data_IF_437713024398
#
_entry.id   IF_437713024398
#
_cell.length_a   1.000
_cell.length_b   1.000
_cell.length_c   1.000
_cell.angle_alpha   90.00
_cell.angle_beta   90.00
_cell.angle_gamma   90.00
#
_symmetry.space_group_name_H-M   'P 1'
#
loop_
_entity.id
_entity.type
_entity.pdbx_description
1 polymer ?
#
# COMPACT_ATOMS: atom_id res chain seq x y z
N UNK A 1 -13.41 -13.66 -15.85
CA UNK A 1 -11.81 -13.24 -16.13
C UNK A 1 -11.51 -14.65 -15.91
N UNK A 2 -9.75 -14.67 -16.84
CA UNK A 2 -9.23 -15.88 -17.29
C UNK A 2 -8.49 -15.96 -15.50
N UNK A 3 -8.96 -17.53 -14.93
CA UNK A 3 -8.22 -17.85 -13.89
C UNK A 3 -6.43 -17.44 -13.87
N UNK A 4 -5.84 -18.04 -15.06
CA UNK A 4 -4.53 -17.87 -15.17
C UNK A 4 -3.97 -16.44 -14.56
N UNK A 5 -4.61 -15.08 -14.79
CA UNK A 5 -4.06 -13.82 -14.38
C UNK A 5 -3.86 -13.66 -12.67
N UNK A 6 -4.75 -14.41 -12.13
CA UNK A 6 -4.67 -14.04 -10.85
C UNK A 6 -3.43 -14.52 -10.50
N UNK A 7 -2.89 -15.85 -10.40
CA UNK A 7 -1.52 -16.00 -9.66
C UNK A 7 -0.14 -14.69 -9.68
N UNK A 8 0.20 -15.04 -11.34
CA UNK A 8 1.05 -13.66 -11.72
C UNK A 8 0.87 -12.65 -10.75
N UNK A 9 -0.40 -11.84 -10.46
CA UNK A 9 -0.83 -10.84 -10.44
C UNK A 9 -0.80 -10.79 -8.77
N UNK A 10 -0.89 -11.82 -8.40
CA UNK A 10 -0.89 -12.32 -6.13
C UNK A 10 0.61 -12.37 -6.54
N UNK A 11 1.42 -12.74 -7.09
CA UNK A 11 2.45 -12.92 -7.22
C UNK A 11 3.92 -11.38 -7.33
N UNK A 12 3.06 -10.49 -7.71
CA UNK A 12 3.63 -9.30 -8.12
C UNK A 12 3.04 -8.41 -6.90
N UNK A 13 2.05 -8.57 -6.32
CA UNK A 13 1.36 -7.74 -4.89
C UNK A 13 2.10 -8.41 -3.95
N UNK A 14 2.60 -9.60 -3.91
CA UNK A 14 3.22 -10.23 -3.08
C UNK A 14 4.69 -9.41 -2.58
N UNK A 15 5.76 -9.00 -3.79
CA UNK A 15 6.45 -8.62 -3.43
C UNK A 15 6.57 -7.51 -3.70
N UNK A 16 5.54 -6.36 -4.05
CA UNK A 16 5.36 -4.88 -3.30
C UNK A 16 5.12 -5.01 -2.11
N UNK A 17 4.25 -5.73 -1.19
CA UNK A 17 4.21 -5.41 0.09
C UNK A 17 5.51 -6.28 0.85
N UNK A 18 6.18 -7.12 0.58
CA UNK A 18 7.24 -7.98 1.05
C UNK A 18 8.49 -6.22 1.28
N UNK A 19 8.85 -6.15 0.18
CA UNK A 19 9.79 -4.64 -0.12
C UNK A 19 8.83 -3.52 1.18
N UNK A 20 8.05 -3.42 0.59
CA UNK A 20 7.15 -2.08 1.16
C UNK A 20 7.25 -1.83 2.37
N UNK A 21 6.69 -3.21 2.97
CA UNK A 21 6.47 -3.52 4.63
C UNK A 21 7.89 -3.30 5.77
N UNK A 22 9.14 -3.68 5.72
CA UNK A 22 10.16 -3.48 6.24
C UNK A 22 10.77 -1.84 5.87
N UNK A 23 10.42 -1.75 4.58
CA UNK A 23 11.00 0.09 4.47
C UNK A 23 10.23 0.90 5.68
N UNK A 24 9.05 0.55 5.47
CA UNK A 24 8.33 1.75 5.98
C UNK A 24 7.97 1.25 7.66
N UNK A 25 8.41 0.46 8.15
CA UNK A 25 8.74 -0.17 9.61
C UNK A 25 10.32 0.68 9.56
N UNK A 26 10.94 0.26 8.79
CA UNK A 26 12.43 1.39 9.08
C UNK A 26 12.46 2.63 9.28
N UNK A 27 11.54 3.33 8.53
CA UNK A 27 10.86 4.75 8.61
C UNK A 27 10.56 5.42 9.43
N UNK A 28 9.57 4.42 10.20
CA UNK A 28 8.68 4.88 11.54
C UNK A 28 9.69 4.70 12.59
N UNK A 29 10.52 4.19 12.65
CA UNK A 29 11.48 3.75 13.08
C UNK A 29 12.08 4.83 13.55
N UNK A 30 13.27 5.40 12.68
CA UNK A 30 13.84 6.32 12.94
C UNK A 30 13.71 7.87 12.81
N UNK A 31 12.49 7.81 12.96
CA UNK A 31 11.85 9.53 12.77
C UNK A 31 11.29 9.51 14.32
N UNK A 32 11.61 8.75 15.24
CA UNK A 32 11.21 8.91 16.67
C UNK A 32 11.90 7.95 17.41
N UNK A 33 11.85 9.07 18.68
CA UNK A 33 12.58 8.41 19.72
C UNK A 33 12.37 6.95 20.37
N UNK A 34 13.75 6.34 21.09
CA UNK A 34 13.58 4.76 21.23
C UNK A 34 11.99 4.56 22.38
N UNK A 35 11.83 5.57 23.12
CA UNK A 35 10.73 5.08 24.25
C UNK A 35 9.79 4.84 22.82
N UNK A 36 9.18 5.70 21.84
CA UNK A 36 8.02 6.23 21.31
C UNK A 36 7.82 5.63 20.26
N UNK A 37 9.02 4.68 19.91
CA UNK A 37 8.99 3.10 18.77
C UNK A 37 7.81 2.42 19.16
N UNK A 38 7.75 1.54 20.13
CA UNK A 38 6.51 0.82 20.40
C UNK A 38 4.92 1.26 20.31
N UNK A 39 5.16 2.52 20.39
CA UNK A 39 3.84 3.44 20.26
C UNK A 39 3.05 3.51 18.88
N UNK A 40 4.56 4.18 18.06
CA UNK A 40 4.29 4.17 16.60
C UNK A 40 4.44 2.84 15.75
N UNK A 41 5.03 1.89 15.83
CA UNK A 41 4.78 0.43 15.82
C UNK A 41 3.48 -0.11 16.17
N UNK A 42 2.86 0.55 16.76
CA UNK A 42 1.49 -0.21 17.75
C UNK A 42 0.20 0.48 16.75
N UNK A 43 0.42 1.68 16.39
CA UNK A 43 -0.27 2.69 15.55
C UNK A 43 -0.60 2.22 13.80
N UNK A 44 1.03 2.29 14.00
CA UNK A 44 1.40 1.30 12.63
C UNK A 44 0.42 -0.21 12.26
N UNK A 45 0.13 -0.88 12.86
CA UNK A 45 -0.40 -2.40 13.06
C UNK A 45 -1.85 -1.91 13.08
N UNK A 46 -2.29 -0.96 14.20
CA UNK A 46 -3.75 -0.31 14.08
C UNK A 46 -4.07 -0.23 13.30
N UNK A 47 -3.55 0.78 11.91
CA UNK A 47 -3.81 1.60 10.53
C UNK A 47 -3.63 0.68 9.71
N UNK A 48 -3.09 -0.50 9.98
CA UNK A 48 -2.67 -1.76 8.92
C UNK A 48 -3.96 -2.54 8.81
N UNK A 49 -4.54 -2.76 10.12
CA UNK A 49 -6.09 -3.74 10.51
C UNK A 49 -7.00 -3.05 10.13
N UNK A 50 -6.94 -1.81 10.63
CA UNK A 50 -7.83 -0.65 10.18
C UNK A 50 -8.56 -0.55 8.99
N UNK A 51 -6.92 -0.21 7.94
CA UNK A 51 -7.45 -0.38 6.16
C UNK A 51 -7.59 -1.93 5.49
N UNK A 52 -7.45 -2.69 6.57
CA UNK A 52 -7.76 -4.36 5.64
C UNK A 52 -9.58 -4.43 6.15
N UNK A 53 -9.67 -3.86 7.26
CA UNK A 53 -11.29 -3.82 7.99
C UNK A 53 -12.32 -3.04 6.73
N UNK A 54 -11.56 -1.95 6.50
CA UNK A 54 -12.69 -0.67 5.79
C UNK A 54 -12.01 -1.24 4.10
N UNK A 55 -10.81 -1.52 3.57
CA UNK A 55 -10.90 -2.09 2.26
C UNK A 55 -11.79 -3.35 1.76
N UNK A 56 -11.65 -4.56 2.99
CA UNK A 56 -12.78 -5.13 2.48
C UNK A 56 -14.21 -5.10 2.32
N UNK A 57 -14.79 -4.23 3.44
CA UNK A 57 -16.00 -3.83 3.30
C UNK A 57 -16.23 -3.03 2.16
N UNK A 58 -15.71 -1.97 1.78
CA UNK A 58 -15.70 -0.87 0.44
C UNK A 58 -15.51 -1.64 -0.75
N UNK A 59 -14.56 -2.58 -0.54
CA UNK A 59 -14.36 -3.87 -2.05
C UNK A 59 -15.91 -4.32 -1.94
N UNK A 60 -16.45 -5.12 -0.94
CA UNK A 60 -17.66 -5.87 -1.07
C UNK A 60 -19.05 -5.24 -1.44
N UNK A 61 -18.90 -4.01 -0.97
CA UNK A 61 -19.76 -2.76 -1.80
C UNK A 61 -19.53 -2.57 -3.12
N UNK A 62 -18.48 -2.41 -4.03
CA UNK A 62 -18.75 -2.33 -5.00
C UNK A 62 -18.52 -3.19 -5.92
N UNK A 63 -18.09 -4.45 -4.88
CA UNK A 63 -18.05 -5.88 -5.83
C UNK A 63 -19.89 -5.97 -6.28
N UNK A 64 -20.36 -5.73 -5.06
CA UNK A 64 -22.34 -6.02 -5.40
C UNK A 64 -22.87 -4.96 -6.56
N UNK A 65 -22.23 -3.94 -6.77
CA UNK A 65 -22.58 -3.05 -7.61
C UNK A 65 -22.01 -3.78 -9.62
N UNK A 66 -21.07 -4.14 -9.33
CA UNK A 66 -20.11 -4.71 -10.76
C UNK A 66 -18.97 -5.49 -10.17
N UNK A 67 -18.37 -6.31 -10.23
CA UNK A 67 -17.51 -7.02 -10.14
C UNK A 67 -15.88 -6.53 -10.57
N UNK A 68 -16.49 -5.63 -11.51
CA UNK A 68 -15.17 -4.65 -12.45
C UNK A 68 -14.79 -3.44 -11.46
N UNK A 69 -15.82 -3.17 -10.83
CA UNK A 69 -15.37 -1.99 -10.19
C UNK A 69 -14.45 -1.82 -9.58
N UNK A 70 -14.16 -3.14 -8.35
CA UNK A 70 -13.52 -2.89 -7.11
C UNK A 70 -12.07 -2.61 -8.16
N UNK A 71 -11.67 -3.17 -9.48
CA UNK A 71 -10.47 -3.35 -9.92
C UNK A 71 -10.23 -2.03 -10.33
N UNK A 72 -11.17 -1.39 -11.27
CA UNK A 72 -11.07 -0.23 -11.74
C UNK A 72 -10.43 1.15 -10.58
N UNK A 73 -11.06 1.33 -9.74
CA UNK A 73 -11.27 2.04 -8.63
C UNK A 73 -9.66 1.81 -8.13
N UNK A 74 -9.40 0.56 -7.89
CA UNK A 74 -7.88 0.01 -7.05
C UNK A 74 -7.05 0.86 -7.94
N UNK A 75 -7.36 0.65 -9.36
CA UNK A 75 -6.06 0.87 -10.36
C UNK A 75 -5.98 2.21 -10.56
N UNK A 76 -7.09 3.30 -10.13
CA UNK A 76 -6.82 4.85 -10.37
C UNK A 76 -6.57 4.90 -9.06
N UNK A 77 -6.68 4.41 -7.80
CA UNK A 77 -6.35 5.19 -6.83
C UNK A 77 -4.79 4.71 -6.77
N UNK A 78 -4.36 3.56 -7.38
CA UNK A 78 -2.87 3.17 -7.28
C UNK A 78 -2.44 4.39 -8.08
N UNK A 79 -2.52 4.46 -8.96
CA UNK A 79 -1.66 5.63 -10.25
C UNK A 79 -2.05 6.81 -9.55
N UNK A 80 -3.31 7.24 -9.14
CA UNK A 80 -3.42 8.67 -8.05
C UNK A 80 -2.04 8.79 -7.42
N UNK A 81 -1.84 7.80 -6.33
CA UNK A 81 -0.33 7.43 -5.51
C UNK A 81 0.81 7.19 -6.21
N UNK A 82 0.97 6.50 -7.35
CA UNK A 82 2.33 6.12 -7.72
C UNK A 82 2.82 7.14 -8.55
N UNK A 83 2.33 8.26 -9.06
CA UNK A 83 2.57 9.59 -9.45
C UNK A 83 3.37 10.25 -8.48
N UNK A 84 3.19 10.72 -7.37
CA UNK A 84 3.28 11.75 -6.61
C UNK A 84 4.92 11.29 -5.95
N UNK A 85 4.57 9.52 -5.77
CA UNK A 85 5.65 8.92 -5.21
C UNK A 85 6.90 8.67 -6.51
N UNK A 86 6.35 8.70 -7.61
CA UNK A 86 7.54 8.48 -8.53
C UNK A 86 8.29 10.14 -8.95
N UNK A 87 7.44 11.12 -8.80
CA UNK A 87 8.08 12.62 -8.81
C UNK A 87 8.78 12.77 -7.73
N UNK A 88 8.71 12.44 -6.28
CA UNK A 88 9.32 12.46 -5.12
C UNK A 88 11.22 11.79 -5.04
N UNK A 89 10.92 10.79 -5.84
CA UNK A 89 11.86 9.22 -6.46
C UNK A 89 12.68 10.44 -7.31
N UNK A 90 12.26 11.12 -8.56
CA UNK A 90 12.74 11.65 -9.15
C UNK A 90 13.40 12.95 -9.11
N UNK A 91 12.69 13.74 -7.61
CA UNK A 91 13.50 14.79 -7.23
C UNK A 91 14.64 14.33 -6.11
N UNK A 92 14.64 13.22 -5.05
CA UNK A 92 16.03 13.12 -5.01
C UNK A 92 17.00 12.29 -5.61
N UNK A 93 16.66 12.04 -6.84
CA UNK A 93 17.94 11.66 -7.83
C UNK A 93 18.41 12.69 -8.51
N UNK A 94 17.67 14.13 -8.32
CA UNK A 94 18.14 15.20 -8.79
C UNK A 94 19.13 16.15 -7.89
N UNK A 95 19.24 16.04 -6.65
CA UNK A 95 19.61 16.76 -5.20
C UNK A 95 20.91 15.64 -4.41
N UNK A 96 20.93 14.69 -4.70
CA UNK A 96 21.78 13.48 -4.45
C UNK A 96 23.01 13.26 -5.26
N UNK A 97 23.07 13.33 -6.31
CA UNK A 97 24.48 13.03 -7.41
C UNK A 97 24.84 14.32 -7.70
#
# INVERSE_FOLDING_TARGET
TSPWLAPPAAFGFAIGIGIMMPALQSLATRTVDDRSRGGVLGLYQSSVSLSTIVSTGVSGLFYSVSPVLPYWIGGVVSLAVALPALALLRWFAKHTG
#
